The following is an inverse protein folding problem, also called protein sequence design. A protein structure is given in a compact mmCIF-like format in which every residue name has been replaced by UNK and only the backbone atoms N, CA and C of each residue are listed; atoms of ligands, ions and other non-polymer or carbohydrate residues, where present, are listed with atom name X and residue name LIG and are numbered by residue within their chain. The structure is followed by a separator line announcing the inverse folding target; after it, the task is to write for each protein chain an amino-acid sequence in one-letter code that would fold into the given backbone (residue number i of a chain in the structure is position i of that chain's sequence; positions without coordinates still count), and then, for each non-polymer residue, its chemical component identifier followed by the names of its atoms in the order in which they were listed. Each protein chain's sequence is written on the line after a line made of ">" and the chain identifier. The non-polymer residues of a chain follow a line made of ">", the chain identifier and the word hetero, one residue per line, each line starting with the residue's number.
data_IF_465250059828
#
_entry.id   IF_465250059828
#
_cell.length_a   1.000
_cell.length_b   1.000
_cell.length_c   1.000
_cell.angle_alpha   90.00
_cell.angle_beta   90.00
_cell.angle_gamma   90.00
#
_symmetry.space_group_name_H-M   'P 1'
#
loop_
_entity.id
_entity.type
_entity.pdbx_description
1 polymer ?
#
# COMPACT_ATOMS: atom_id res chain seq x y z
N UNK A 1 -16.45 3.36 14.10
CA UNK A 1 -16.03 3.67 11.87
C UNK A 1 -17.24 4.10 11.41
N UNK A 2 -17.51 4.70 10.90
CA UNK A 2 -18.63 4.94 10.02
C UNK A 2 -18.84 4.42 8.79
N UNK A 3 -19.32 3.74 8.37
CA UNK A 3 -19.88 2.55 6.34
C UNK A 3 -20.10 3.40 5.94
N UNK A 4 -20.28 3.68 4.97
CA UNK A 4 -21.05 4.29 3.26
C UNK A 4 -20.75 3.17 2.46
N UNK A 5 -21.87 2.85 2.02
CA UNK A 5 -22.55 2.10 0.81
C UNK A 5 -22.36 2.88 -0.74
N UNK A 6 -22.00 2.81 -1.21
CA UNK A 6 -22.18 3.42 -2.72
C UNK A 6 -22.45 2.68 -3.66
N UNK A 7 -23.09 3.13 -4.91
CA UNK A 7 -23.60 2.44 -5.59
C UNK A 7 -23.48 2.95 -7.10
N UNK A 8 -22.88 4.23 -6.70
CA UNK A 8 -22.28 4.52 -8.60
C UNK A 8 -21.46 5.66 -7.88
N UNK A 9 -20.87 6.70 -9.35
CA UNK A 9 -20.03 7.19 -9.21
C UNK A 9 -20.25 8.66 -8.24
N UNK A 10 -21.79 9.47 -8.62
CA UNK A 10 -22.20 10.57 -7.96
C UNK A 10 -22.42 10.15 -6.14
N UNK A 11 -22.48 9.43 -5.90
CA UNK A 11 -22.66 8.62 -4.33
C UNK A 11 -21.23 8.65 -4.13
N UNK A 12 -20.18 8.13 -4.72
CA UNK A 12 -18.61 8.05 -4.10
C UNK A 12 -18.39 9.54 -3.75
N UNK A 13 -18.71 10.28 -5.08
CA UNK A 13 -18.19 11.75 -4.86
C UNK A 13 -18.75 12.46 -3.55
N UNK A 14 -19.85 12.48 -3.80
CA UNK A 14 -20.79 12.77 -2.00
C UNK A 14 -19.78 12.25 -1.11
N UNK A 15 -19.73 11.50 -0.50
CA UNK A 15 -19.17 10.94 0.33
C UNK A 15 -17.70 11.43 0.42
N UNK A 16 -16.41 11.38 -0.67
CA UNK A 16 -15.76 11.92 -0.35
C UNK A 16 -15.76 13.38 -0.70
N UNK A 17 -16.21 13.69 -0.71
CA UNK A 17 -16.97 15.66 -0.57
C UNK A 17 -16.97 16.19 1.00
N UNK A 18 -17.57 15.31 1.79
CA UNK A 18 -17.39 15.16 3.32
C UNK A 18 -16.22 15.45 4.04
N UNK A 19 -15.01 14.79 3.39
CA UNK A 19 -13.91 14.75 3.98
C UNK A 19 -13.08 15.59 2.79
N UNK A 20 -13.31 16.70 2.05
CA UNK A 20 -12.22 17.40 0.63
C UNK A 20 -11.83 18.93 1.42
N UNK A 21 -12.52 18.94 2.66
CA UNK A 21 -12.19 20.45 3.47
C UNK A 21 -11.05 20.10 4.74
N UNK A 22 -11.04 18.73 4.60
CA UNK A 22 -9.56 17.88 5.90
C UNK A 22 -8.42 17.77 5.27
N UNK A 23 -7.69 17.91 5.54
CA UNK A 23 -6.58 17.85 4.56
C UNK A 23 -6.11 16.43 5.64
N UNK A 24 -5.05 15.47 4.66
CA UNK A 24 -4.29 14.47 5.34
C UNK A 24 -5.04 13.32 5.20
N UNK A 25 -6.15 13.24 4.71
CA UNK A 25 -6.91 11.83 4.04
C UNK A 25 -6.10 10.70 3.65
N UNK A 26 -5.79 9.51 3.72
CA UNK A 26 -5.43 8.58 2.78
C UNK A 26 -6.34 7.52 2.53
N UNK A 27 -6.55 7.29 1.18
CA UNK A 27 -7.19 5.91 0.53
C UNK A 27 -6.57 5.19 0.12
N UNK A 28 -6.84 3.53 0.68
CA UNK A 28 -6.34 2.72 -0.05
C UNK A 28 -7.90 1.88 -1.06
N UNK A 29 -7.21 0.91 -2.31
CA UNK A 29 -8.04 0.30 -2.61
C UNK A 29 -7.60 -1.35 -2.30
N UNK A 30 -9.27 -1.98 -2.28
CA UNK A 30 -9.66 -3.18 -1.50
C UNK A 30 -10.50 -3.69 -2.53
N UNK A 31 -10.36 -4.86 -2.93
CA UNK A 31 -11.43 -5.27 -4.09
C UNK A 31 -12.56 -6.01 -3.26
N UNK A 32 -11.84 -6.97 -1.62
CA UNK A 32 -13.08 -7.59 -0.78
C UNK A 32 -12.79 -6.51 0.26
N UNK A 33 -14.15 -6.81 0.88
CA UNK A 33 -14.06 -5.77 2.44
C UNK A 33 -13.45 -6.45 3.70
N UNK A 34 -13.75 -7.69 3.78
CA UNK A 34 -13.07 -8.61 4.66
C UNK A 34 -11.58 -8.72 4.36
N UNK A 35 -11.13 -8.62 3.19
CA UNK A 35 -9.28 -8.40 3.14
C UNK A 35 -8.99 -7.56 4.35
N UNK A 36 -8.16 -8.16 5.75
CA UNK A 36 -7.54 -7.53 6.40
C UNK A 36 -6.48 -6.67 6.21
N UNK A 37 -6.41 -5.62 7.02
CA UNK A 37 -4.81 -4.23 6.43
C UNK A 37 -3.60 -4.71 7.12
N UNK A 38 -3.39 -6.00 6.65
CA UNK A 38 -2.08 -6.40 7.28
C UNK A 38 -0.96 -6.47 5.99
N UNK A 39 0.13 -5.63 6.18
CA UNK A 39 1.42 -5.44 5.11
C UNK A 39 1.93 -7.11 5.14
N UNK A 40 2.63 -6.68 3.99
CA UNK A 40 3.51 -7.96 3.36
C UNK A 40 4.11 -8.75 4.60
N UNK A 41 4.97 -8.21 5.01
CA UNK A 41 5.55 -8.50 6.09
C UNK A 41 5.10 -9.57 6.81
N UNK A 42 3.19 -8.99 7.55
CA UNK A 42 2.66 -10.04 8.55
C UNK A 42 1.92 -11.00 7.63
N UNK A 43 2.12 -11.43 6.38
CA UNK A 43 1.33 -12.78 5.96
C UNK A 43 2.21 -13.85 5.60
N UNK A 44 1.72 -15.34 6.19
CA UNK A 44 2.39 -16.08 5.51
C UNK A 44 2.82 -16.24 4.15
N UNK A 45 4.05 -16.54 3.76
CA UNK A 45 4.90 -17.59 4.87
C UNK A 45 5.86 -16.53 5.59
N UNK A 46 6.13 -15.32 5.29
CA UNK A 46 6.78 -14.72 6.04
C UNK A 46 6.06 -14.41 7.40
N UNK A 47 5.47 -13.87 7.91
CA UNK A 47 4.66 -13.26 8.87
C UNK A 47 5.36 -13.67 10.73
N UNK A 48 5.96 -14.61 10.52
CA UNK A 48 6.71 -15.58 11.51
C UNK A 48 8.14 -15.07 11.52
N UNK A 49 8.99 -14.73 10.90
CA UNK A 49 9.99 -13.75 10.75
C UNK A 49 10.22 -12.29 10.75
N UNK A 50 11.46 -11.95 11.19
CA UNK A 50 11.70 -10.49 11.53
C UNK A 50 11.94 -9.92 10.18
N UNK A 51 10.62 -9.15 10.13
CA UNK A 51 11.22 -8.22 8.59
C UNK A 51 12.02 -7.07 8.85
N UNK A 52 12.11 -6.54 10.19
CA UNK A 52 13.82 -5.88 10.18
C UNK A 52 15.04 -6.18 9.95
N UNK A 53 15.32 -7.77 10.85
CA UNK A 53 16.39 -8.11 9.87
C UNK A 53 16.28 -8.17 8.60
N UNK A 54 14.91 -9.06 7.91
CA UNK A 54 15.08 -9.07 6.44
C UNK A 54 15.58 -7.66 6.02
N UNK A 55 14.97 -6.52 6.48
CA UNK A 55 15.05 -5.16 5.92
C UNK A 55 16.60 -4.65 6.11
N UNK A 56 16.99 -4.93 6.82
CA UNK A 56 18.72 -4.76 7.58
C UNK A 56 19.61 -5.63 6.22
N UNK A 57 19.24 -6.88 6.44
CA UNK A 57 19.83 -7.35 4.93
C UNK A 57 19.73 -7.30 3.88
N UNK A 58 18.30 -6.73 3.72
CA UNK A 58 18.26 -6.08 2.02
C UNK A 58 19.26 -5.27 1.99
N UNK A 59 18.70 -4.03 3.02
CA UNK A 59 19.58 -2.63 2.77
C UNK A 59 21.27 -3.02 2.82
N UNK A 60 21.53 -3.79 3.57
CA UNK A 60 23.25 -4.02 3.22
C UNK A 60 23.69 -4.88 1.94
N UNK A 61 22.66 -5.31 1.32
CA UNK A 61 23.34 -5.33 -0.24
C UNK A 61 23.13 -4.96 -1.27
N UNK A 62 21.88 -4.54 -0.92
CA UNK A 62 20.71 -2.86 -1.94
C UNK A 62 21.93 -1.87 -1.70
N UNK A 63 22.72 -1.23 -0.95
CA UNK A 63 23.50 -0.30 -0.56
C UNK A 63 24.36 -0.11 -1.20
N UNK A 64 25.12 -0.83 -2.09
CA UNK A 64 26.09 -0.71 -3.31
C UNK A 64 25.70 -0.99 -4.66
N UNK A 65 24.18 -0.80 -4.31
CA UNK A 65 23.86 -0.83 -6.26
C UNK A 65 22.69 0.37 -6.05
N UNK A 66 22.08 0.85 -4.92
CA UNK A 66 21.68 2.00 -4.46
C UNK A 66 21.62 3.15 -4.21
N UNK A 67 21.39 4.75 -4.70
CA UNK A 67 22.18 5.34 -4.97
C UNK A 67 20.93 6.74 -3.44
N UNK A 68 21.31 5.90 -2.23
CA UNK A 68 20.27 6.06 -1.09
C UNK A 68 21.38 6.44 0.20
N UNK A 69 22.25 6.67 0.13
CA UNK A 69 23.43 7.27 1.02
C UNK A 69 23.12 8.02 2.31
N UNK A 70 21.90 9.06 2.03
CA UNK A 70 21.47 10.27 2.64
C UNK A 70 19.85 9.86 2.98
N UNK A 71 19.50 8.51 2.45
CA UNK A 71 17.68 8.56 3.08
C UNK A 71 17.84 7.44 4.27
N UNK A 72 16.58 8.05 4.88
CA UNK A 72 16.10 7.69 5.78
C UNK A 72 15.54 5.78 5.79
N UNK A 73 15.23 5.46 6.53
CA UNK A 73 14.35 4.37 6.95
C UNK A 73 13.43 4.11 6.38
N UNK A 74 12.83 5.12 6.00
CA UNK A 74 11.27 5.30 5.37
C UNK A 74 11.70 4.81 4.02
N UNK A 75 12.44 5.84 3.43
CA UNK A 75 12.64 6.06 1.65
C UNK A 75 13.51 4.32 1.69
N UNK A 76 14.41 3.70 2.46
CA UNK A 76 14.83 2.49 2.32
C UNK A 76 13.88 1.52 2.24
N UNK A 77 12.66 2.15 3.46
CA UNK A 77 11.63 0.34 3.18
C UNK A 77 10.92 0.87 1.91
N UNK A 78 10.64 1.91 1.45
CA UNK A 78 10.02 2.33 0.39
C UNK A 78 10.58 1.77 -1.05
N UNK A 79 11.84 1.56 -1.08
CA UNK A 79 12.68 0.99 -2.27
C UNK A 79 12.86 -0.32 -1.71
N UNK A 80 12.90 -0.66 -0.77
CA UNK A 80 12.92 -2.28 -0.51
C UNK A 80 11.84 -3.50 -0.95
N UNK A 81 10.30 -2.62 -0.67
CA UNK A 81 8.74 -2.75 -1.24
C UNK A 81 9.01 -2.75 -2.74
N UNK A 82 9.45 -1.57 -3.22
CA UNK A 82 9.78 -1.81 -4.53
C UNK A 82 10.44 -2.59 -5.47
N UNK A 83 11.34 -3.27 -4.70
CA UNK A 83 12.24 -4.59 -5.34
C UNK A 83 11.46 -6.00 -4.63
N UNK A 84 9.98 -5.84 -4.39
CA UNK A 84 9.37 -7.17 -3.81
C UNK A 84 10.08 -7.18 -2.56
N UNK A 85 10.43 -6.89 -1.64
CA UNK A 85 11.08 -7.32 0.04
C UNK A 85 9.52 -7.08 0.51
N UNK A 86 9.13 -8.36 1.39
CA UNK A 86 7.95 -7.93 2.02
C UNK A 86 7.72 -7.27 3.36
N UNK A 87 7.88 -5.56 3.14
CA UNK A 87 7.74 -5.17 3.97
C UNK A 87 6.81 -4.67 4.91
N UNK A 88 6.55 -3.56 5.88
CA UNK A 88 5.73 -3.58 7.23
C UNK A 88 5.27 -2.49 6.01
N UNK A 89 4.79 -1.92 5.38
CA UNK A 89 4.48 -0.94 4.70
C UNK A 89 3.06 -1.29 4.17
N UNK A 90 2.46 -0.41 4.17
CA UNK A 90 1.04 -0.28 3.35
C UNK A 90 1.36 0.41 1.97
N UNK A 91 0.56 0.15 1.11
CA UNK A 91 0.47 0.95 0.04
C UNK A 91 -1.27 1.97 0.06
N UNK A 92 -1.02 2.95 0.41
CA UNK A 92 -1.53 4.28 0.54
C UNK A 92 -1.62 5.24 -0.95
N UNK A 93 -2.68 5.94 -1.07
CA UNK A 93 -2.63 6.94 -1.86
C UNK A 93 -3.39 8.15 -1.32
N UNK A 94 -2.71 9.53 -1.38
CA UNK A 94 -4.17 10.93 -1.39
C UNK A 94 -4.69 11.13 -2.22
N UNK A 95 -4.98 10.22 -3.24
CA UNK A 95 -5.86 10.46 -4.62
C UNK A 95 -6.81 9.11 -4.11
N UNK A 96 -8.19 9.84 -3.76
CA UNK A 96 -9.26 8.85 -4.02
C UNK A 96 -9.64 7.94 -5.17
N UNK A 97 -9.63 8.66 -6.02
CA UNK A 97 -9.47 8.38 -7.67
C UNK A 97 -8.96 6.70 -8.12
N UNK A 98 -7.21 7.01 -7.37
CA UNK A 98 -7.02 5.79 -7.13
C UNK A 98 -6.98 4.43 -6.45
N UNK A 99 -7.16 5.08 -5.35
CA UNK A 99 -8.02 3.89 -4.39
C UNK A 99 -8.71 3.14 -4.90
N UNK A 100 -10.05 4.02 -5.55
CA UNK A 100 -11.45 3.39 -6.13
C UNK A 100 -10.80 2.78 -7.39
N UNK A 101 -9.89 3.07 -8.16
CA UNK A 101 -9.59 2.13 -9.66
C UNK A 101 -9.44 0.77 -8.91
N UNK A 102 -8.41 1.06 -7.71
CA UNK A 102 -7.45 -0.50 -7.56
C UNK A 102 -8.84 -1.28 -6.50
N UNK A 103 -10.07 -0.43 -5.89
CA UNK A 103 -10.66 -1.31 -5.77
C UNK A 103 -11.94 -2.01 -6.99
N UNK A 104 -11.96 -1.76 -7.82
CA UNK A 104 -12.68 -2.40 -8.89
C UNK A 104 -12.06 -2.88 -9.86
N UNK A 105 -10.67 -2.81 -9.75
CA UNK A 105 -9.22 -3.15 -10.93
C UNK A 105 -9.64 -5.17 -10.65
N UNK A 106 -9.99 -5.87 -11.59
CA UNK A 106 -10.02 -6.99 -11.48
C UNK A 106 -8.97 -7.43 -12.64
N UNK A 107 -7.69 -7.65 -12.10
CA UNK A 107 -6.71 -7.88 -13.07
C UNK A 107 -7.24 -9.11 -13.89
N UNK A 108 -7.50 -8.79 -15.51
CA UNK A 108 -7.93 -10.06 -16.08
C UNK A 108 -6.39 -11.38 -16.38
N UNK A 109 -7.27 -12.47 -16.35
CA UNK A 109 -6.54 -14.16 -16.56
C UNK A 109 -5.54 -13.90 -17.29
N UNK A 110 -4.89 -12.65 -18.18
CA UNK A 110 -3.39 -12.24 -18.15
C UNK A 110 -2.26 -11.78 -17.69
N UNK A 111 -1.71 -12.45 -17.73
CA UNK A 111 0.21 -12.25 -16.93
C UNK A 111 0.04 -10.71 -17.84
N UNK A 112 0.13 -9.60 -16.90
CA UNK A 112 0.79 -8.71 -17.74
C UNK A 112 1.93 -8.02 -16.06
N UNK A 113 3.14 -8.45 -16.55
CA UNK A 113 4.38 -8.10 -15.91
C UNK A 113 4.15 -7.49 -14.67
#
# INVERSE_FOLDING_TARGET
>A
MKDYRVRNFIELHQVLSLHRRESGWLYRGHADLDWPLIPRAGRAPVADQSDEQHFRLWQRYAGHFENLDDADDWAWLAHAQHHGLATRLLDWSSQPLAAAWFAVFEPGEGDSV
#
